data_IF_445056012787
#
_entry.id   IF_445056012787
#
_cell.length_a   1.000
_cell.length_b   1.000
_cell.length_c   1.000
_cell.angle_alpha   90.00
_cell.angle_beta   90.00
_cell.angle_gamma   90.00
#
_symmetry.space_group_name_H-M   'P 1'
#
loop_
_entity.id
_entity.type
_entity.pdbx_description
1 polymer ?
#
# COMPACT_ATOMS: atom_id res chain seq x y z
N UNK A 1 9.65 -15.88 38.01
CA UNK A 1 9.12 -15.07 36.32
C UNK A 1 10.59 -16.12 35.46
N UNK A 2 9.61 -16.32 34.18
CA UNK A 2 10.58 -16.98 33.41
C UNK A 2 11.90 -16.25 32.77
N UNK A 3 12.75 -16.45 32.24
CA UNK A 3 14.29 -15.58 31.84
C UNK A 3 13.86 -15.33 30.44
N UNK A 4 13.61 -14.13 30.04
CA UNK A 4 13.11 -13.47 28.96
C UNK A 4 14.69 -13.47 27.86
N UNK A 5 14.84 -14.17 27.27
CA UNK A 5 15.47 -14.18 25.98
C UNK A 5 15.56 -12.78 25.46
N UNK A 6 16.32 -11.85 25.56
CA UNK A 6 17.00 -10.62 24.81
C UNK A 6 17.15 -10.48 23.44
N UNK A 7 18.00 -11.43 23.08
CA UNK A 7 18.41 -11.63 21.69
C UNK A 7 17.32 -12.29 20.55
N UNK A 8 16.59 -12.78 21.60
CA UNK A 8 15.23 -13.75 20.27
C UNK A 8 14.22 -12.15 20.47
N UNK A 9 13.95 -11.68 21.28
CA UNK A 9 13.10 -10.15 21.20
C UNK A 9 14.04 -8.97 20.19
N UNK A 10 15.31 -9.08 20.40
CA UNK A 10 15.91 -8.19 18.93
C UNK A 10 15.93 -8.55 17.27
N UNK A 11 15.58 -9.96 17.80
CA UNK A 11 15.43 -10.72 16.42
C UNK A 11 14.41 -10.09 15.83
N UNK A 12 13.14 -10.62 16.59
CA UNK A 12 11.57 -10.10 16.33
C UNK A 12 11.40 -8.75 15.65
N UNK A 13 12.06 -7.83 16.75
CA UNK A 13 11.75 -6.71 16.35
C UNK A 13 12.55 -6.31 15.07
N UNK A 14 13.71 -7.00 14.89
CA UNK A 14 14.37 -6.47 12.94
C UNK A 14 13.75 -6.99 12.04
N UNK A 15 12.95 -8.80 12.50
CA UNK A 15 11.81 -9.01 11.19
C UNK A 15 10.65 -8.19 10.97
N UNK A 16 9.90 -8.03 11.79
CA UNK A 16 8.81 -7.15 11.92
C UNK A 16 9.26 -5.48 11.05
N UNK A 17 10.37 -5.05 11.45
CA UNK A 17 10.49 -3.30 11.11
C UNK A 17 11.14 -4.01 9.21
N UNK A 18 11.87 -5.37 8.84
CA UNK A 18 11.92 -5.46 7.92
C UNK A 18 10.59 -5.93 6.92
N UNK A 19 9.62 -6.53 7.54
CA UNK A 19 8.40 -6.99 6.63
C UNK A 19 7.61 -5.52 6.55
N UNK A 20 7.60 -4.47 7.69
CA UNK A 20 6.74 -3.56 7.42
C UNK A 20 7.77 -2.35 6.17
N UNK A 21 9.09 -2.37 5.92
CA UNK A 21 9.17 -2.14 5.19
C UNK A 21 9.55 -2.28 3.99
N UNK A 22 9.38 -3.59 3.88
CA UNK A 22 8.76 -4.70 2.44
C UNK A 22 7.61 -4.32 2.19
N UNK A 23 6.02 -4.22 3.04
CA UNK A 23 4.93 -4.08 2.64
C UNK A 23 5.09 -2.94 1.74
N UNK A 24 5.60 -1.87 2.66
CA UNK A 24 5.60 -0.13 2.01
C UNK A 24 6.00 0.17 0.56
N UNK A 25 7.48 -0.87 0.48
CA UNK A 25 7.71 -0.66 -0.63
C UNK A 25 6.77 -1.71 -1.67
N UNK A 26 6.31 -2.78 -0.94
CA UNK A 26 5.67 -3.10 -2.61
C UNK A 26 4.30 -2.41 -2.79
N UNK A 27 3.33 -1.53 -1.82
CA UNK A 27 2.77 -0.47 -1.68
C UNK A 27 3.50 0.52 -2.98
N UNK A 28 4.35 0.96 -2.72
CA UNK A 28 5.13 2.37 -3.24
C UNK A 28 5.43 1.80 -5.09
N UNK A 29 6.23 0.95 -5.00
CA UNK A 29 6.96 0.22 -6.48
C UNK A 29 6.46 -0.73 -6.59
N UNK A 30 5.54 -1.67 -5.91
CA UNK A 30 5.18 -3.32 -6.32
C UNK A 30 4.00 -3.20 -7.39
N UNK A 31 3.54 -1.72 -7.80
CA UNK A 31 2.75 -1.80 -9.12
C UNK A 31 3.40 -1.57 -10.27
N UNK A 32 3.01 -2.36 -11.13
CA UNK A 32 3.45 -2.72 -12.46
C UNK A 32 2.99 -0.96 -13.39
N UNK A 33 3.68 -0.64 -14.89
CA UNK A 33 3.14 0.66 -14.80
C UNK A 33 2.08 0.28 -15.97
N UNK A 34 1.56 -1.22 -16.18
CA UNK A 34 0.35 -1.36 -16.56
C UNK A 34 -1.21 -1.24 -15.79
N UNK A 35 -0.96 -1.80 -14.62
CA UNK A 35 -2.05 -1.90 -13.18
C UNK A 35 -1.91 0.00 -13.41
N UNK A 36 -0.76 0.47 -12.65
CA UNK A 36 -0.68 2.39 -12.81
C UNK A 36 -1.68 2.52 -13.87
N UNK A 37 -1.59 1.84 -14.70
CA UNK A 37 -2.22 2.82 -16.33
C UNK A 37 -3.79 2.62 -15.89
N UNK A 38 -3.86 1.05 -15.84
CA UNK A 38 -5.24 0.46 -15.85
C UNK A 38 -5.93 0.90 -14.60
N UNK A 39 -5.31 1.24 -13.26
CA UNK A 39 -6.06 2.32 -12.05
C UNK A 39 -6.74 3.63 -12.89
N UNK A 40 -5.78 4.35 -13.38
CA UNK A 40 -5.92 5.57 -13.80
C UNK A 40 -6.91 5.91 -14.54
N UNK A 41 -6.86 4.82 -15.76
CA UNK A 41 -8.00 5.04 -16.97
C UNK A 41 -9.73 4.93 -16.16
N UNK A 42 -9.46 4.00 -14.69
CA UNK A 42 -10.43 3.71 -13.98
C UNK A 42 -11.03 5.23 -13.34
N UNK A 43 -10.57 5.24 -13.06
CA UNK A 43 -10.63 6.76 -12.13
C UNK A 43 -10.81 7.74 -13.16
N UNK A 44 -9.89 7.68 -14.16
CA UNK A 44 -10.48 9.05 -15.05
C UNK A 44 -12.13 8.56 -15.67
N UNK A 45 -12.42 7.62 -15.68
CA UNK A 45 -14.25 7.20 -16.08
C UNK A 45 -14.94 7.04 -15.24
N UNK A 46 -14.11 7.04 -14.50
CA UNK A 46 -15.55 7.30 -13.16
C UNK A 46 -15.53 8.86 -13.03
N UNK A 47 -14.54 9.63 -12.61
CA UNK A 47 -14.98 10.91 -12.33
C UNK A 47 -15.67 11.53 -13.92
N UNK A 48 -15.58 10.75 -14.89
CA UNK A 48 -16.25 11.29 -16.42
C UNK A 48 -17.38 11.49 -15.88
N UNK A 49 -17.92 10.05 -15.61
CA UNK A 49 -19.31 9.63 -15.16
C UNK A 49 -19.90 10.72 -14.37
N UNK A 50 -19.22 10.85 -12.81
CA UNK A 50 -19.62 11.43 -11.89
C UNK A 50 -19.96 13.02 -12.27
N UNK A 51 -19.20 13.41 -13.27
CA UNK A 51 -19.09 14.94 -13.94
C UNK A 51 -20.04 14.79 -15.19
N UNK A 52 -20.55 13.74 -15.68
CA UNK A 52 -21.71 13.79 -16.51
C UNK A 52 -22.84 13.77 -15.18
N UNK A 53 -23.36 13.49 -14.84
CA UNK A 53 -24.29 13.55 -13.78
C UNK A 53 -24.21 14.57 -12.61
N UNK A 54 -23.42 15.51 -12.95
CA UNK A 54 -23.22 16.87 -12.03
C UNK A 54 -24.59 17.12 -12.82
N UNK A 55 -25.24 18.44 -11.94
CA UNK A 55 -26.70 19.52 -12.71
C UNK A 55 -25.81 20.29 -12.00
N UNK A 56 -25.45 21.07 -13.46
CA UNK A 56 -25.14 23.02 -13.19
C UNK A 56 -26.06 23.73 -12.44
N UNK A 57 -26.17 24.06 -11.29
CA UNK A 57 -26.75 24.96 -10.38
C UNK A 57 -25.86 26.35 -10.70
#
# INVERSE_FOLDING_TARGET
>A
MKPINLNQKRKERARAEKKARADANSVKFGRTKSEKSEAAALTKLEARKLDGHKRDE
#
